data_IF_324124081905
#
_entry.id   IF_324124081905
#
_cell.length_a   1.000
_cell.length_b   1.000
_cell.length_c   1.000
_cell.angle_alpha   90.00
_cell.angle_beta   90.00
_cell.angle_gamma   90.00
#
_symmetry.space_group_name_H-M   'P 1'
#
loop_
_entity.id
_entity.type
_entity.pdbx_description
1 polymer ?
#
# COMPACT_ATOMS: atom_id res chain seq x y z
N UNK A 1 3.15 -2.68 -28.03
CA UNK A 1 2.53 -2.45 -26.64
C UNK A 1 2.84 -1.58 -25.61
N UNK A 2 1.71 -0.81 -25.94
CA UNK A 2 1.35 0.44 -24.37
C UNK A 2 1.94 -0.12 -23.29
N UNK A 3 3.02 -0.49 -22.68
CA UNK A 3 3.37 -0.90 -21.23
C UNK A 3 3.23 0.53 -20.82
N UNK A 4 1.39 0.99 -20.14
CA UNK A 4 1.23 1.95 -19.71
C UNK A 4 1.16 0.99 -18.43
N UNK A 5 2.29 1.87 -17.44
CA UNK A 5 2.59 1.59 -16.57
C UNK A 5 1.14 1.52 -15.48
N UNK A 6 0.75 0.05 -14.77
CA UNK A 6 -0.23 0.21 -14.28
C UNK A 6 -0.58 1.67 -13.45
N UNK A 7 -1.24 2.52 -13.42
CA UNK A 7 -1.00 3.62 -12.88
C UNK A 7 -1.95 3.75 -11.26
N UNK A 8 -1.91 2.09 -10.61
CA UNK A 8 -1.75 1.74 -9.10
C UNK A 8 -0.40 1.74 -8.64
N UNK A 9 0.64 1.25 -9.48
CA UNK A 9 1.64 1.22 -9.56
C UNK A 9 2.49 2.15 -8.32
N UNK A 10 1.93 3.69 -8.70
CA UNK A 10 2.45 4.84 -8.11
C UNK A 10 2.02 4.83 -6.58
N UNK A 11 0.63 4.41 -6.24
CA UNK A 11 -0.02 4.48 -5.30
C UNK A 11 1.01 3.47 -4.19
N UNK A 12 1.17 2.25 -4.77
CA UNK A 12 1.84 0.93 -4.20
C UNK A 12 3.32 1.44 -3.53
N UNK A 13 3.83 1.98 -4.78
CA UNK A 13 4.91 2.91 -4.23
C UNK A 13 5.35 3.71 -3.25
N UNK A 14 4.38 4.67 -3.16
CA UNK A 14 3.93 5.88 -2.57
C UNK A 14 3.93 5.08 -0.60
N UNK A 15 2.73 4.06 -1.01
CA UNK A 15 2.82 3.27 0.14
C UNK A 15 3.66 2.29 0.66
N UNK A 16 4.38 1.43 -0.11
CA UNK A 16 5.70 1.13 0.37
C UNK A 16 6.48 2.01 0.80
N UNK A 17 7.00 2.63 0.60
CA UNK A 17 8.39 3.67 0.58
C UNK A 17 7.96 4.03 1.72
N UNK A 18 6.46 4.64 2.45
CA UNK A 18 6.36 5.04 3.89
C UNK A 18 6.19 3.67 4.76
N UNK A 19 6.22 2.94 4.90
CA UNK A 19 6.58 1.75 5.88
C UNK A 19 8.35 1.45 6.06
N UNK A 20 8.57 1.39 7.54
CA UNK A 20 9.50 1.01 8.06
C UNK A 20 10.28 -0.61 7.42
N UNK A 21 11.29 -0.16 7.56
CA UNK A 21 12.73 -1.84 7.40
C UNK A 21 11.50 -2.55 7.66
N UNK A 22 11.66 -2.95 9.15
CA UNK A 22 10.90 -3.96 10.54
C UNK A 22 9.15 -4.08 9.63
N UNK A 23 8.88 -3.33 8.96
CA UNK A 23 7.23 -3.46 8.13
C UNK A 23 7.84 -3.73 6.80
N UNK A 24 8.50 -3.54 6.59
CA UNK A 24 8.84 -4.20 4.79
C UNK A 24 9.42 -5.32 4.78
N UNK A 25 10.05 -5.85 5.98
CA UNK A 25 10.32 -7.13 5.90
C UNK A 25 9.30 -8.16 6.39
N UNK A 26 8.48 -7.73 6.98
CA UNK A 26 6.90 -8.33 6.90
C UNK A 26 5.92 -8.81 5.97
N UNK A 27 6.27 -8.27 5.05
CA UNK A 27 5.14 -7.98 3.96
C UNK A 27 5.99 -9.25 2.97
N UNK A 28 4.63 -10.16 2.79
CA UNK A 28 4.57 -11.51 1.54
C UNK A 28 4.27 -11.03 0.96
N UNK A 29 5.23 -12.03 -0.72
CA UNK A 29 4.83 -11.26 -1.86
C UNK A 29 6.08 -10.30 -2.34
N UNK A 30 4.92 -9.81 -3.75
CA UNK A 30 5.67 -8.82 -4.24
C UNK A 30 4.84 -7.63 -3.89
N UNK A 31 5.27 -6.42 -3.33
CA UNK A 31 5.16 -5.64 -2.84
C UNK A 31 4.02 -4.62 -3.95
N UNK A 32 4.81 -5.05 -5.63
CA UNK A 32 3.88 -4.22 -6.73
C UNK A 32 2.40 -5.29 -7.13
N UNK A 33 2.63 -6.33 -6.15
CA UNK A 33 1.07 -6.95 -6.36
C UNK A 33 0.12 -6.39 -5.30
N UNK A 34 0.20 -5.47 -4.71
CA UNK A 34 -0.54 -5.21 -3.20
C UNK A 34 -1.65 -4.82 -3.68
N UNK A 35 -3.10 -5.32 -2.78
CA UNK A 35 -4.60 -4.78 -3.31
C UNK A 35 -4.53 -3.19 -3.48
N UNK A 36 -4.74 -3.01 -4.18
CA UNK A 36 -5.25 -1.23 -4.05
C UNK A 36 -6.73 -0.90 -4.44
N UNK A 37 -7.61 -0.68 -3.16
CA UNK A 37 -8.91 0.05 -2.95
C UNK A 37 -9.17 1.49 -3.39
N UNK A 38 -10.54 1.78 -3.54
CA UNK A 38 -10.75 2.92 -3.26
C UNK A 38 -11.24 3.15 -1.83
N UNK A 39 -10.76 4.88 -1.03
CA UNK A 39 -11.12 4.90 0.25
C UNK A 39 -11.52 6.10 0.47
N UNK A 40 -12.30 6.33 1.24
CA UNK A 40 -12.95 7.42 1.84
C UNK A 40 -12.34 9.04 0.89
N UNK A 41 -13.47 9.76 0.96
CA UNK A 41 -12.97 11.55 0.44
C UNK A 41 -11.89 11.32 -0.91
N UNK A 42 -12.13 10.23 -1.97
CA UNK A 42 -11.54 9.81 -2.89
C UNK A 42 -9.93 9.42 -2.99
N UNK A 43 -9.98 9.04 -1.47
CA UNK A 43 -8.00 8.66 -1.44
C UNK A 43 -8.14 6.93 -1.79
N UNK A 44 -6.93 6.30 -2.25
CA UNK A 44 -7.11 5.41 -2.14
C UNK A 44 -6.26 4.40 -0.73
N UNK A 45 -6.25 3.05 -0.88
CA UNK A 45 -5.87 2.34 0.14
C UNK A 45 -5.04 1.56 -0.22
N UNK A 46 -4.10 1.12 -0.24
CA UNK A 46 -2.96 -0.05 -0.44
C UNK A 46 -3.11 -0.95 0.95
N UNK A 47 -2.72 -2.17 0.57
CA UNK A 47 -2.70 -3.25 1.39
C UNK A 47 -1.77 -4.33 1.10
N UNK A 48 -1.20 -4.18 1.92
CA UNK A 48 0.30 -5.04 2.02
C UNK A 48 0.01 -6.52 2.83
N UNK A 49 -0.36 -7.73 2.29
CA UNK A 49 -0.44 -9.16 3.50
C UNK A 49 1.26 -8.97 4.07
N UNK A 50 0.78 -9.49 4.96
CA UNK A 50 2.12 -10.06 6.10
C UNK A 50 2.15 -11.30 6.77
N UNK A 51 3.47 -11.74 6.46
CA UNK A 51 4.04 -12.83 7.14
C UNK A 51 2.60 -13.62 8.79
N UNK A 52 2.56 -12.44 9.21
CA UNK A 52 2.13 -12.45 10.67
C UNK A 52 0.40 -11.79 10.56
N UNK A 53 0.02 -12.43 9.32
CA UNK A 53 -1.68 -11.81 9.08
C UNK A 53 -2.37 -12.18 10.28
N UNK A 54 -2.25 -12.95 10.45
CA UNK A 54 -3.59 -14.00 11.79
C UNK A 54 -2.86 -13.04 12.82
N UNK A 55 -2.03 -12.83 13.33
CA UNK A 55 -1.58 -12.14 14.86
C UNK A 55 -1.44 -10.45 14.56
N UNK A 56 -0.75 -9.73 13.85
CA UNK A 56 -0.50 -8.20 13.16
C UNK A 56 -1.56 -7.99 11.93
N UNK A 57 -2.36 -8.91 10.96
CA UNK A 57 -2.92 -8.34 10.34
C UNK A 57 -2.11 -8.21 8.80
N UNK A 58 -3.04 -7.44 7.74
CA UNK A 58 -2.36 -6.71 7.02
C UNK A 58 -1.83 -5.29 6.90
N UNK A 59 -0.77 -4.72 6.99
CA UNK A 59 -0.29 -3.54 6.54
C UNK A 59 -1.36 -2.99 5.94
N UNK A 60 -1.92 -1.90 6.25
CA UNK A 60 -3.10 -1.02 5.04
C UNK A 60 -2.59 0.85 5.31
N UNK A 61 -2.44 0.94 4.29
CA UNK A 61 -1.84 2.75 3.77
C UNK A 61 -2.57 3.27 3.15
N UNK A 62 -3.23 4.69 3.37
CA UNK A 62 -4.13 6.00 2.94
C UNK A 62 -3.27 6.42 1.73
N UNK A 63 -3.27 6.38 0.67
CA UNK A 63 -2.85 7.34 -0.05
C UNK A 63 -3.64 8.68 -0.97
N UNK A 64 -4.01 9.68 -0.87
CA UNK A 64 -4.15 10.62 -1.39
C UNK A 64 -3.51 10.81 -2.87
N UNK A 65 -4.60 10.71 -4.05
CA UNK A 65 -3.71 11.00 -5.03
C UNK A 65 -3.31 12.12 -6.24
N UNK A 66 -4.27 13.30 -5.47
CA UNK A 66 -3.98 14.41 -5.47
C UNK A 66 -2.53 14.98 -5.02
N UNK A 67 -2.26 14.94 -3.90
CA UNK A 67 -0.95 15.33 -3.79
C UNK A 67 0.17 14.11 -3.59
N UNK A 68 -0.44 13.42 -4.04
CA UNK A 68 0.79 11.80 -3.90
C UNK A 68 1.51 11.42 -2.83
N UNK A 69 0.58 11.79 -1.35
CA UNK A 69 1.20 11.43 -0.04
C UNK A 69 0.24 10.46 0.55
N UNK A 70 1.28 10.03 1.71
CA UNK A 70 0.54 8.78 2.43
C UNK A 70 -0.17 9.76 3.39
N UNK A 71 -1.96 9.69 3.52
CA UNK A 71 -2.97 10.44 4.25
C UNK A 71 -2.24 9.81 6.07
N UNK A 72 -2.82 8.60 6.48
CA UNK A 72 -2.60 7.69 7.20
C UNK A 72 -2.27 6.58 7.20
N UNK A 73 -1.58 5.58 8.10
CA UNK A 73 -1.72 4.20 8.39
C UNK A 73 -2.45 3.62 9.13
N UNK A 74 -3.78 2.94 8.71
CA UNK A 74 -4.42 2.43 9.53
C UNK A 74 -4.02 1.19 10.27
N UNK A 75 -4.38 1.09 11.98
CA UNK A 75 -3.83 0.46 13.00
C UNK A 75 -4.31 -1.36 12.52
N UNK A 76 -3.60 -1.82 13.28
CA UNK A 76 -3.59 -3.11 12.71
C UNK A 76 -4.02 -4.26 13.86
#
# INVERSE_FOLDING_TARGET
MDNAEDPLTVFREIAYNSLTSAEKSTIVGDWKQAEVSAWVDGNYIVVFQTTDSDTLGPIRVVVDPDTGRVVEKLPR
#
